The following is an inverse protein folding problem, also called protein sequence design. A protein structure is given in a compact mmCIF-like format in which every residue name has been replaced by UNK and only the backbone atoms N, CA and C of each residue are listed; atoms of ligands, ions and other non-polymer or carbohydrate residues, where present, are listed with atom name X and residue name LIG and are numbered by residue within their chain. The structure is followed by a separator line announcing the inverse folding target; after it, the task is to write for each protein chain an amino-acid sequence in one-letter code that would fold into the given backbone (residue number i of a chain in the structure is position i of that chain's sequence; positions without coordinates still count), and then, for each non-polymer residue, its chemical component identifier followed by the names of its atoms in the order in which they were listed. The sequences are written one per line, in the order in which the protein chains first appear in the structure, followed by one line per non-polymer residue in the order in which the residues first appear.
data_IF_477924810394
#
_entry.id   IF_477924810394
#
_cell.length_a   1.000
_cell.length_b   1.000
_cell.length_c   1.000
_cell.angle_alpha   90.00
_cell.angle_beta   90.00
_cell.angle_gamma   90.00
#
_symmetry.space_group_name_H-M   'P 1'
#
loop_
_entity.id
_entity.type
_entity.pdbx_description
1 polymer ?
#
# COMPACT_ATOMS: atom_id res chain seq x y z
N UNK A 1 4.79 13.99 -13.09
CA UNK A 1 4.62 12.52 -12.83
C UNK A 1 3.90 12.00 -11.35
N UNK A 2 3.85 12.12 -10.36
CA UNK A 2 2.28 12.25 -9.33
C UNK A 2 1.18 12.74 -9.82
N UNK A 3 0.85 14.14 -10.31
CA UNK A 3 -0.22 14.38 -10.35
C UNK A 3 -1.06 13.68 -11.70
N UNK A 4 -0.56 13.10 -12.57
CA UNK A 4 -1.28 12.41 -13.65
C UNK A 4 -1.53 10.90 -12.85
N UNK A 5 -0.85 10.48 -11.98
CA UNK A 5 -1.12 9.36 -11.60
C UNK A 5 -2.41 9.32 -10.71
N UNK A 6 -2.47 10.11 -10.00
CA UNK A 6 -3.52 10.46 -9.80
C UNK A 6 -4.58 11.08 -9.61
N UNK A 7 -4.48 11.26 -11.04
CA UNK A 7 -6.04 11.94 -11.88
C UNK A 7 -5.94 10.17 -12.67
N UNK A 8 -5.19 9.22 -13.02
CA UNK A 8 -5.57 8.40 -13.84
C UNK A 8 -6.52 7.42 -12.91
N UNK A 9 -5.68 7.27 -11.50
CA UNK A 9 -6.84 6.64 -9.99
C UNK A 9 -8.00 6.97 -10.14
N UNK A 10 -8.71 8.37 -10.18
CA UNK A 10 -9.23 9.05 -9.98
C UNK A 10 -10.62 8.46 -11.10
N UNK A 11 -9.81 8.85 -12.36
CA UNK A 11 -10.76 8.45 -13.87
C UNK A 11 -11.04 6.96 -13.32
N UNK A 12 -10.09 6.09 -12.81
CA UNK A 12 -10.44 4.37 -13.09
C UNK A 12 -11.30 4.09 -11.78
N UNK A 13 -11.70 4.35 -10.68
CA UNK A 13 -12.49 4.60 -9.29
C UNK A 13 -13.95 5.34 -9.99
N UNK A 14 -13.76 6.11 -10.51
CA UNK A 14 -15.06 6.78 -11.33
C UNK A 14 -15.38 5.75 -12.02
N UNK A 15 -15.35 5.15 -12.78
CA UNK A 15 -15.92 4.07 -14.10
C UNK A 15 -15.95 3.18 -13.19
N UNK A 16 -15.01 2.40 -11.74
CA UNK A 16 -15.56 1.27 -11.40
C UNK A 16 -16.54 0.98 -10.66
N UNK A 17 -17.50 2.27 -10.08
CA UNK A 17 -18.54 2.54 -9.84
C UNK A 17 -19.79 3.59 -10.53
N UNK A 18 -20.57 2.66 -9.95
CA UNK A 18 -22.03 3.86 -10.64
C UNK A 18 -21.74 5.12 -10.19
N UNK A 19 -22.25 6.13 -10.87
CA UNK A 19 -22.76 7.91 -11.00
C UNK A 19 -23.26 8.01 -9.78
N UNK A 20 -24.11 7.72 -9.42
CA UNK A 20 -24.64 7.85 -7.97
C UNK A 20 -23.82 7.53 -6.67
N UNK A 21 -22.76 6.57 -6.75
CA UNK A 21 -22.23 6.14 -5.71
C UNK A 21 -20.78 6.65 -5.64
N UNK A 22 -20.52 7.37 -6.80
CA UNK A 22 -18.64 8.49 -7.28
C UNK A 22 -18.78 8.63 -5.49
N UNK A 23 -19.64 9.80 -5.29
CA UNK A 23 -18.97 10.21 -4.07
C UNK A 23 -18.82 10.04 -2.92
N UNK A 24 -19.78 8.71 -2.27
CA UNK A 24 -19.43 8.15 -1.56
C UNK A 24 -18.02 7.20 -1.53
N UNK A 25 -18.19 6.32 -3.07
CA UNK A 25 -16.57 5.95 -3.13
C UNK A 25 -15.35 6.48 -3.53
N UNK A 26 -15.45 7.64 -4.20
CA UNK A 26 -14.04 9.08 -4.19
C UNK A 26 -13.77 9.15 -2.48
N UNK A 27 -14.89 9.71 -1.28
CA UNK A 27 -14.85 9.80 -0.06
C UNK A 27 -13.86 8.57 0.62
N UNK A 28 -14.50 7.32 0.74
CA UNK A 28 -13.86 6.14 1.33
C UNK A 28 -12.25 6.05 0.48
N UNK A 29 -12.42 6.24 -0.44
CA UNK A 29 -10.71 6.27 -1.31
C UNK A 29 -10.12 7.07 -0.63
N UNK A 30 -10.51 8.61 -0.67
CA UNK A 30 -10.04 9.17 0.36
C UNK A 30 -9.43 9.03 1.50
N UNK A 31 -10.42 8.57 2.15
CA UNK A 31 -10.06 8.62 3.87
C UNK A 31 -9.18 7.03 4.30
N UNK A 32 -9.23 5.98 3.41
CA UNK A 32 -8.23 5.09 3.09
C UNK A 32 -6.68 5.28 2.65
N UNK A 33 -7.10 6.11 1.79
CA UNK A 33 -5.33 7.05 1.23
C UNK A 33 -4.92 8.26 2.39
N UNK A 34 -5.79 8.94 3.30
CA UNK A 34 -4.84 9.58 4.12
C UNK A 34 -4.65 9.26 4.99
N UNK A 35 -5.62 8.03 5.45
CA UNK A 35 -4.73 7.19 6.39
C UNK A 35 -3.66 6.33 6.61
N UNK A 36 -3.90 5.72 5.65
CA UNK A 36 -1.97 4.75 4.97
C UNK A 36 -1.28 6.21 5.48
N UNK A 37 -1.27 7.21 4.66
CA UNK A 37 -0.29 8.65 4.43
C UNK A 37 -0.02 8.90 6.02
N UNK A 38 -0.80 9.02 6.81
CA UNK A 38 -0.72 9.65 8.23
C UNK A 38 -0.15 8.53 8.85
N UNK A 39 -0.05 6.78 8.62
CA UNK A 39 0.11 5.70 9.72
C UNK A 39 1.84 5.25 9.02
N UNK A 40 2.05 5.74 7.71
CA UNK A 40 2.67 5.05 6.22
C UNK A 40 4.49 5.75 7.09
N UNK A 41 4.74 7.04 7.68
CA UNK A 41 5.84 7.38 8.05
C UNK A 41 6.33 6.87 9.13
N UNK A 42 5.08 7.16 10.15
CA UNK A 42 5.45 6.59 11.48
C UNK A 42 5.82 4.79 11.40
N UNK A 43 4.96 3.95 10.88
CA UNK A 43 5.49 2.54 10.79
C UNK A 43 6.97 2.41 10.05
N UNK A 44 6.97 3.20 9.38
CA UNK A 44 8.20 3.17 8.40
C UNK A 44 9.31 3.63 9.39
N UNK A 45 9.24 4.49 10.00
CA UNK A 45 10.40 5.16 10.99
C UNK A 45 10.59 4.08 12.62
N UNK A 46 9.45 3.44 12.74
CA UNK A 46 9.52 2.30 13.42
C UNK A 46 10.87 1.20 13.18
N UNK A 47 10.14 0.65 12.39
CA UNK A 47 11.17 -0.30 11.25
C UNK A 47 12.53 0.24 11.14
N UNK A 48 12.66 1.28 10.78
CA UNK A 48 14.27 1.85 10.46
C UNK A 48 15.14 1.90 11.94
N UNK A 49 14.46 2.55 12.60
CA UNK A 49 14.76 2.89 13.85
C UNK A 49 15.11 1.35 14.88
N UNK A 50 14.58 0.67 14.84
CA UNK A 50 14.65 -0.96 15.40
C UNK A 50 15.77 -1.78 14.09
N UNK A 51 15.80 -1.21 13.21
CA UNK A 51 16.69 -2.28 11.96
C UNK A 51 18.26 -1.72 12.36
N UNK A 52 18.04 -0.38 12.71
CA UNK A 52 19.58 0.50 13.42
C UNK A 52 20.40 0.11 14.31
N UNK A 53 19.47 -0.39 15.34
CA UNK A 53 19.34 -1.76 16.56
C UNK A 53 20.00 -3.05 16.26
N UNK A 54 20.26 -3.36 15.28
CA UNK A 54 20.81 -4.18 15.08
C UNK A 54 21.99 -4.81 14.29
N UNK A 55 22.51 -3.92 13.85
CA UNK A 55 23.81 -3.76 13.39
C UNK A 55 24.46 -4.78 13.38
N UNK A 56 24.76 -5.47 14.85
CA UNK A 56 25.35 -6.63 15.52
C UNK A 56 25.15 -7.43 15.11
N UNK A 57 24.27 -7.99 14.24
CA UNK A 57 22.83 -9.39 13.82
C UNK A 57 24.03 -10.05 12.72
N UNK A 58 23.74 -11.27 12.91
CA UNK A 58 24.98 -12.34 12.10
C UNK A 58 24.25 -12.36 10.42
N UNK A 59 22.41 -11.86 11.12
CA UNK A 59 21.76 -12.66 9.43
C UNK A 59 21.06 -11.14 9.33
N UNK A 60 21.02 -10.61 8.50
CA UNK A 60 20.41 -9.28 7.71
C UNK A 60 20.43 -8.15 8.59
N UNK A 61 21.91 -7.60 8.94
CA UNK A 61 21.84 -6.33 9.78
C UNK A 61 21.36 -5.31 9.16
N UNK A 62 20.78 -4.50 10.24
CA UNK A 62 20.98 -2.61 9.75
C UNK A 62 19.53 -2.69 8.42
N UNK A 63 19.84 -2.13 8.07
CA UNK A 63 18.74 -1.95 6.72
C UNK A 63 18.86 -2.93 5.92
N UNK A 64 19.37 -3.77 5.71
CA UNK A 64 18.99 -5.21 4.87
C UNK A 64 17.54 -5.80 5.48
N UNK A 65 17.54 -5.65 6.83
CA UNK A 65 16.12 -6.28 7.35
C UNK A 65 15.18 -5.31 7.22
N UNK A 66 15.11 -3.61 6.92
CA UNK A 66 14.25 -2.81 6.10
C UNK A 66 14.07 -3.41 4.80
N UNK A 67 15.21 -3.59 4.28
CA UNK A 67 14.86 -4.08 2.60
C UNK A 67 13.83 -5.34 2.59
N UNK A 68 14.43 -6.35 3.64
CA UNK A 68 13.89 -8.14 3.29
C UNK A 68 12.08 -7.57 3.65
N UNK A 69 11.67 -6.91 4.51
CA UNK A 69 10.48 -6.84 4.96
C UNK A 69 9.56 -5.93 3.84
N UNK A 70 9.96 -4.79 3.19
CA UNK A 70 9.61 -4.38 2.54
C UNK A 70 9.32 -5.22 0.98
N UNK A 71 10.56 -6.05 1.02
CA UNK A 71 10.39 -7.61 -0.44
C UNK A 71 8.88 -8.74 -0.06
N UNK A 72 9.07 -9.15 1.06
CA UNK A 72 7.80 -9.68 1.85
C UNK A 72 6.85 -9.23 1.56
N UNK A 73 6.28 -7.76 1.76
CA UNK A 73 5.41 -7.05 1.87
C UNK A 73 4.91 -6.57 0.53
N UNK A 74 5.48 -6.45 -0.38
CA UNK A 74 5.26 -6.75 -2.30
C UNK A 74 4.88 -7.94 -2.78
N UNK A 75 6.05 -9.13 -1.98
CA UNK A 75 5.67 -10.63 -2.41
C UNK A 75 4.03 -10.75 -1.82
N UNK A 76 3.71 -10.67 -0.69
CA UNK A 76 2.33 -10.49 -0.51
C UNK A 76 1.64 -9.59 -1.31
N UNK A 77 1.77 -8.49 -1.81
CA UNK A 77 1.18 -7.83 -2.30
C UNK A 77 0.80 -8.21 -4.06
N UNK A 78 1.70 -8.94 -4.16
CA UNK A 78 1.83 -9.27 -6.03
C UNK A 78 1.12 -10.75 -5.38
N UNK A 79 0.89 -11.42 -4.60
CA UNK A 79 0.17 -12.63 -4.13
C UNK A 79 -1.17 -12.99 -4.47
N UNK A 80 -1.48 -11.16 -3.71
CA UNK A 80 -2.58 -10.96 -3.41
C UNK A 80 -3.27 -10.33 -5.00
N UNK A 81 -2.91 -10.41 -6.06
CA UNK A 81 -2.95 -9.89 -7.45
C UNK A 81 -3.66 -10.74 -8.21
N UNK A 82 -3.37 -11.99 -7.64
CA UNK A 82 -3.58 -13.38 -8.55
C UNK A 82 -5.22 -13.68 -8.03
N UNK A 83 -6.06 -14.17 -9.84
CA UNK A 83 -7.04 -14.52 -9.60
C UNK A 83 -7.76 -15.26 -8.02
N UNK A 84 -6.68 -16.35 -7.67
CA UNK A 84 -7.26 -17.11 -6.33
C UNK A 84 -7.92 -15.65 -5.25
N UNK A 85 -7.20 -14.85 -5.19
CA UNK A 85 -7.64 -13.64 -3.89
C UNK A 85 -8.35 -12.33 -4.52
N UNK A 86 -8.03 -12.43 -5.82
CA UNK A 86 -9.22 -11.05 -6.01
C UNK A 86 -10.36 -11.67 -6.33
N UNK A 87 -11.47 -10.64 -5.88
CA UNK A 87 -12.57 -11.07 -5.55
C UNK A 87 -13.21 -11.04 -6.91
N UNK A 88 -13.43 -12.20 -7.10
CA UNK A 88 -14.44 -12.06 -8.92
C UNK A 88 -15.68 -11.54 -8.41
N UNK A 89 -16.16 -10.38 -9.14
CA UNK A 89 -17.31 -9.56 -9.25
C UNK A 89 -18.44 -10.99 -10.11
N UNK A 90 -19.03 -11.92 -9.44
CA UNK A 90 -19.79 -12.49 -10.18
C UNK A 90 -21.23 -11.56 -10.72
N UNK A 91 -20.81 -11.76 -12.35
CA UNK A 91 -21.68 -11.21 -13.26
C UNK A 91 -23.51 -12.15 -13.59
#
# INVERSE_FOLDING_TARGET
MRTSAITGLFILQNRAVRQDQRGAANGIAMTAMSLFKAIGPAAAGIIYSWSEKRLDAAFLPGTQMVFFILNVILALGVVMTFKPFLAQTQH
#
